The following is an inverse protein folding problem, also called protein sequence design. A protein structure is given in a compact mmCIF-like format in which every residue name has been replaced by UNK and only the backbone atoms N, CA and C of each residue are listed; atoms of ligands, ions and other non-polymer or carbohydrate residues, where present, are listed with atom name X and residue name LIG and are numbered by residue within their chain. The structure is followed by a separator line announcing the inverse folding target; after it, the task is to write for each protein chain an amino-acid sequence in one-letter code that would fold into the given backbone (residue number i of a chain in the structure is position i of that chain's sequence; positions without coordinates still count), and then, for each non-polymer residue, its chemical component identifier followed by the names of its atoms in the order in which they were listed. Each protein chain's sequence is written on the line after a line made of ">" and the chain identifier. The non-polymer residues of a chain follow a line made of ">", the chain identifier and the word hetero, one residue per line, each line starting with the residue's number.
data_IF_397645793675
#
_entry.id   IF_397645793675
#
_cell.length_a   1.000
_cell.length_b   1.000
_cell.length_c   1.000
_cell.angle_alpha   90.00
_cell.angle_beta   90.00
_cell.angle_gamma   90.00
#
_symmetry.space_group_name_H-M   'P 1'
#
loop_
_entity.id
_entity.type
_entity.pdbx_description
1 polymer ?
#
# COMPACT_ATOMS: atom_id res chain seq x y z
N UNK A 1 -1.24 -10.29 -9.12
CA UNK A 1 0.42 -9.11 -9.09
C UNK A 1 0.72 -8.68 -8.51
N UNK A 2 1.56 -8.44 -8.31
CA UNK A 2 2.18 -7.70 -7.18
C UNK A 2 2.74 -6.15 -7.33
N UNK A 3 3.04 -5.28 -6.70
CA UNK A 3 3.02 -3.93 -6.99
C UNK A 3 3.92 -3.19 -5.95
N UNK A 4 4.78 -2.60 -6.70
CA UNK A 4 6.15 -1.86 -6.08
C UNK A 4 6.44 -0.71 -6.15
N UNK A 5 5.71 0.09 -5.21
CA UNK A 5 5.90 1.87 -5.03
C UNK A 5 7.01 2.31 -4.77
N UNK A 6 7.77 2.86 -5.60
CA UNK A 6 9.06 3.66 -5.69
C UNK A 6 8.90 4.89 -5.11
N UNK A 7 9.68 5.91 -4.28
CA UNK A 7 9.77 6.81 -3.88
C UNK A 7 9.68 8.22 -5.10
N UNK A 8 10.47 7.58 -6.38
CA UNK A 8 10.52 8.92 -7.31
C UNK A 8 10.96 8.39 -8.49
N UNK A 9 10.77 8.48 -9.69
CA UNK A 9 11.21 8.24 -10.75
C UNK A 9 12.73 7.94 -11.22
N UNK A 10 13.31 8.71 -10.52
CA UNK A 10 14.82 8.70 -10.72
C UNK A 10 15.64 8.14 -9.83
N UNK A 11 14.82 7.42 -8.17
CA UNK A 11 14.71 6.62 -7.63
C UNK A 11 14.73 5.03 -8.51
N UNK A 12 13.78 4.85 -9.19
CA UNK A 12 13.56 4.09 -9.46
C UNK A 12 13.68 3.21 -10.99
N UNK A 13 14.69 4.63 -11.40
CA UNK A 13 15.59 3.88 -12.20
C UNK A 13 17.15 3.60 -12.69
N UNK A 14 17.47 4.35 -11.08
CA UNK A 14 19.02 4.05 -10.56
C UNK A 14 18.66 2.46 -9.95
N UNK A 15 17.61 1.97 -9.37
CA UNK A 15 17.61 1.05 -9.38
C UNK A 15 17.47 -0.38 -9.65
N UNK A 16 16.52 0.16 -10.82
CA UNK A 16 16.33 -1.21 -12.27
C UNK A 16 17.41 -1.03 -12.87
N UNK A 17 18.20 0.12 -13.08
CA UNK A 17 19.69 -0.34 -13.66
C UNK A 17 20.03 -0.68 -12.97
N UNK A 18 21.01 -0.93 -11.79
CA UNK A 18 21.34 -2.01 -10.86
C UNK A 18 21.01 -3.04 -10.53
N UNK A 19 19.80 -3.71 -10.96
CA UNK A 19 19.45 -4.37 -10.61
C UNK A 19 19.37 -5.34 -11.76
N UNK A 20 19.44 -4.75 -13.12
CA UNK A 20 20.19 -5.19 -14.08
C UNK A 20 21.39 -5.67 -14.13
N UNK A 21 22.42 -4.62 -13.99
CA UNK A 21 23.24 -5.21 -13.62
C UNK A 21 23.87 -6.16 -12.90
N UNK A 22 23.30 -6.38 -11.77
CA UNK A 22 23.71 -7.63 -10.94
C UNK A 22 22.80 -8.90 -11.34
N UNK A 23 22.01 -8.81 -12.42
CA UNK A 23 21.42 -10.00 -13.28
C UNK A 23 20.28 -10.07 -11.84
N UNK A 24 19.60 -9.33 -11.31
CA UNK A 24 18.36 -9.57 -10.38
C UNK A 24 16.99 -9.52 -11.54
N UNK A 25 17.02 -8.78 -12.04
CA UNK A 25 16.39 -8.78 -13.01
C UNK A 25 15.50 -9.58 -13.77
N UNK A 26 16.63 -10.71 -14.37
CA UNK A 26 16.98 -11.91 -14.84
C UNK A 26 15.94 -13.02 -14.21
N UNK A 27 16.31 -12.96 -12.93
CA UNK A 27 15.28 -13.92 -11.89
C UNK A 27 14.42 -13.62 -11.39
N UNK A 28 14.07 -12.32 -11.84
CA UNK A 28 12.60 -11.88 -11.56
C UNK A 28 11.84 -12.55 -12.68
N UNK A 29 12.05 -12.31 -14.05
CA UNK A 29 11.37 -12.58 -15.04
C UNK A 29 10.99 -13.77 -15.24
N UNK A 30 12.35 -14.93 -14.76
CA UNK A 30 11.79 -16.65 -14.51
C UNK A 30 10.56 -16.49 -14.00
N UNK A 31 10.57 -15.79 -12.91
CA UNK A 31 9.21 -15.98 -11.90
C UNK A 31 7.82 -14.98 -12.35
N UNK A 32 7.75 -14.13 -12.63
CA UNK A 32 7.33 -13.52 -13.23
C UNK A 32 6.98 -12.20 -14.10
N UNK A 33 6.74 -11.54 -14.78
CA UNK A 33 6.58 -10.61 -15.99
C UNK A 33 6.76 -9.61 -15.38
N UNK A 34 7.74 -8.48 -15.64
CA UNK A 34 8.32 -7.04 -14.85
C UNK A 34 8.12 -6.05 -15.44
N UNK A 35 7.18 -5.33 -14.97
CA UNK A 35 6.46 -4.09 -15.56
C UNK A 35 7.10 -2.75 -15.39
N UNK A 36 7.03 -1.59 -15.68
CA UNK A 36 7.34 -0.23 -15.08
C UNK A 36 7.29 0.62 -16.25
N UNK A 37 6.53 1.81 -14.43
CA UNK A 37 6.02 3.11 -14.59
C UNK A 37 7.25 4.08 -15.53
N UNK A 38 6.87 4.66 -16.55
CA UNK A 38 7.55 5.75 -17.27
C UNK A 38 6.53 6.95 -17.38
N UNK A 39 7.32 7.95 -17.65
CA UNK A 39 6.69 9.77 -17.78
C UNK A 39 5.52 9.29 -18.36
N UNK A 40 5.81 8.48 -19.81
CA UNK A 40 4.87 8.99 -20.84
C UNK A 40 3.80 8.02 -21.01
N UNK A 41 2.38 8.82 -21.31
CA UNK A 41 1.11 8.34 -20.69
C UNK A 41 0.63 7.07 -21.45
N UNK A 42 1.46 7.16 -22.54
CA UNK A 42 0.90 6.19 -24.03
C UNK A 42 1.88 4.32 -23.15
N UNK A 43 3.24 4.87 -23.20
CA UNK A 43 4.17 3.11 -22.85
C UNK A 43 3.08 3.30 -20.99
N UNK A 44 3.10 3.66 -20.28
CA UNK A 44 2.14 3.40 -18.62
C UNK A 44 1.42 2.97 -19.23
N UNK A 45 0.09 2.95 -19.67
CA UNK A 45 -1.46 2.95 -19.94
C UNK A 45 -1.14 1.52 -20.92
N UNK A 46 -0.52 0.72 -21.53
CA UNK A 46 0.20 -0.35 -22.56
C UNK A 46 0.85 -0.86 -21.42
N UNK A 47 1.90 -0.67 -20.12
CA UNK A 47 2.49 -1.49 -19.74
C UNK A 47 1.12 -1.92 -18.38
N UNK A 48 0.43 -1.40 -17.99
CA UNK A 48 -0.66 -1.50 -17.51
C UNK A 48 -1.82 -2.70 -17.62
N UNK A 49 -2.02 -2.75 -19.12
CA UNK A 49 -2.64 -3.56 -20.02
C UNK A 49 -2.31 -4.53 -19.82
N UNK A 50 -1.13 -4.53 -20.13
CA UNK A 50 0.03 -5.91 -20.47
C UNK A 50 -0.02 -6.81 -18.96
N UNK A 51 0.13 -5.59 -17.76
CA UNK A 51 0.22 -6.20 -16.56
C UNK A 51 -0.80 -6.77 -15.99
N UNK A 52 -1.98 -6.01 -16.66
CA UNK A 52 -3.52 -7.18 -16.20
C UNK A 52 -3.56 -8.68 -16.75
N UNK A 53 -3.42 -8.25 -18.17
CA UNK A 53 -3.21 -9.43 -19.28
C UNK A 53 -2.51 -11.04 -18.69
N UNK A 54 -1.18 -10.01 -18.27
CA UNK A 54 -0.44 -11.53 -17.61
C UNK A 54 -0.75 -11.94 -15.99
N UNK A 55 -1.47 -11.05 -15.26
CA UNK A 55 -2.03 -11.34 -14.25
C UNK A 55 -3.39 -12.67 -14.64
N UNK A 56 -4.01 -12.11 -15.47
CA UNK A 56 -5.14 -12.86 -16.07
C UNK A 56 -4.79 -14.55 -16.62
N UNK A 57 -3.68 -14.70 -17.17
CA UNK A 57 -2.78 -15.57 -17.96
C UNK A 57 -2.46 -16.41 -17.27
N UNK A 58 -2.19 -16.45 -15.70
CA UNK A 58 -1.69 -17.41 -15.02
C UNK A 58 0.16 -16.79 -14.80
N UNK A 59 0.57 -16.52 -15.70
CA UNK A 59 2.06 -16.21 -15.52
C UNK A 59 2.20 -15.00 -14.05
N UNK A 60 1.41 -14.15 -13.70
CA UNK A 60 1.63 -13.14 -12.62
C UNK A 60 2.79 -12.45 -13.41
N UNK A 61 2.81 -10.96 -12.84
CA UNK A 61 2.97 -10.19 -12.90
C UNK A 61 3.58 -8.63 -11.83
N UNK A 62 4.53 -8.51 -11.98
CA UNK A 62 5.40 -7.17 -11.01
C UNK A 62 5.02 -5.98 -11.76
N UNK A 63 4.73 -5.26 -11.10
CA UNK A 63 4.26 -3.50 -11.40
C UNK A 63 5.81 -2.35 -10.57
N UNK A 64 6.32 -1.94 -11.35
CA UNK A 64 7.23 -1.05 -10.65
C UNK A 64 6.75 0.16 -10.65
N UNK A 65 6.37 0.64 -9.76
CA UNK A 65 5.13 2.02 -9.93
C UNK A 65 5.94 3.24 -9.17
N UNK A 66 5.36 4.72 -9.02
CA UNK A 66 5.94 5.46 -8.60
C UNK A 66 4.89 6.09 -7.69
N UNK A 67 4.98 5.77 -6.16
CA UNK A 67 4.44 6.43 -5.37
C UNK A 67 3.77 8.03 -5.45
N UNK A 68 3.80 9.13 -5.85
CA UNK A 68 3.40 10.15 -6.58
C UNK A 68 3.19 10.14 -8.30
N UNK A 69 3.34 9.10 -8.52
CA UNK A 69 3.12 8.61 -10.37
C UNK A 69 1.69 8.69 -10.44
N UNK A 70 1.09 8.28 -11.59
CA UNK A 70 0.01 8.54 -12.35
C UNK A 70 -0.45 7.21 -12.34
N UNK A 71 0.05 6.03 -11.67
CA UNK A 71 -0.39 4.92 -11.47
C UNK A 71 -0.98 4.95 -9.92
N UNK A 72 -0.18 5.61 -9.28
CA UNK A 72 -0.87 5.63 -7.63
C UNK A 72 -1.85 6.78 -7.38
N UNK A 73 -2.38 7.45 -8.26
CA UNK A 73 -3.79 8.44 -8.12
C UNK A 73 -5.01 7.31 -9.45
N UNK A 74 -4.68 6.90 -10.14
CA UNK A 74 -5.40 7.27 -10.90
C UNK A 74 -6.03 5.34 -11.44
N UNK A 75 -5.24 4.68 -10.63
CA UNK A 75 -5.71 3.09 -10.90
C UNK A 75 -5.45 2.09 -9.86
N UNK A 76 -6.87 1.57 -9.74
CA UNK A 76 -7.27 0.57 -8.63
C UNK A 76 -6.93 -0.80 -8.76
N UNK A 77 -6.23 -1.50 -8.02
CA UNK A 77 -5.69 -2.77 -8.15
C UNK A 77 -6.34 -3.91 -7.39
N UNK A 78 -7.76 -4.50 -7.96
CA UNK A 78 -8.84 -4.78 -7.53
C UNK A 78 -8.28 -6.61 -7.42
N UNK A 79 -8.60 -7.43 -6.29
CA UNK A 79 -8.31 -8.29 -6.14
C UNK A 79 -7.05 -9.33 -6.60
N UNK A 80 -7.16 -9.82 -7.38
CA UNK A 80 -6.26 -10.68 -7.80
C UNK A 80 -4.72 -9.62 -8.24
N UNK A 81 -5.05 -8.39 -8.95
CA UNK A 81 -4.17 -7.29 -9.27
C UNK A 81 -3.38 -7.36 -8.45
N UNK A 82 -3.90 -6.55 -7.21
CA UNK A 82 -3.08 -6.31 -6.03
C UNK A 82 -2.61 -7.16 -4.58
N UNK A 83 -2.33 -8.50 -4.75
CA UNK A 83 -2.24 -9.39 -3.80
C UNK A 83 -0.78 -9.13 -2.82
N UNK A 84 0.01 -8.88 -3.54
CA UNK A 84 1.32 -7.80 -2.84
C UNK A 84 1.27 -6.47 -2.93
N UNK A 85 1.47 -5.44 -2.31
CA UNK A 85 1.89 -4.42 -2.59
C UNK A 85 3.09 -3.91 -1.48
N UNK A 86 4.41 -3.79 -2.01
CA UNK A 86 5.15 -3.32 -1.31
C UNK A 86 5.51 -2.03 -1.51
N UNK A 87 5.86 -0.94 -0.63
CA UNK A 87 6.08 0.18 -0.75
C UNK A 87 7.86 0.57 -0.39
N UNK A 88 8.50 0.84 -1.46
CA UNK A 88 9.88 1.19 -1.21
C UNK A 88 10.42 2.52 -0.76
N UNK A 89 10.80 2.54 0.39
CA UNK A 89 11.08 3.78 1.18
C UNK A 89 10.00 4.72 1.30
N UNK A 90 9.73 6.07 1.76
CA UNK A 90 9.31 6.55 2.48
C UNK A 90 8.93 7.86 1.25
N UNK A 91 7.31 7.85 0.86
CA UNK A 91 7.73 9.14 -0.58
C UNK A 91 7.42 10.50 0.26
N UNK A 92 8.78 10.62 0.50
CA UNK A 92 9.17 12.28 0.81
C UNK A 92 8.83 13.33 -0.31
N UNK A 93 8.85 14.12 -0.38
CA UNK A 93 8.51 15.24 -0.83
C UNK A 93 10.24 16.26 -1.39
N UNK A 94 10.00 16.33 -2.24
CA UNK A 94 11.27 17.27 -2.76
C UNK A 94 11.49 18.70 -1.99
N UNK A 95 11.94 18.47 -0.81
CA UNK A 95 12.51 19.43 -0.29
C UNK A 95 13.38 21.04 -0.32
N UNK A 96 13.79 20.73 -1.50
CA UNK A 96 14.28 21.86 -1.83
C UNK A 96 13.65 22.79 -2.86
N UNK A 97 12.45 22.83 -2.96
CA UNK A 97 11.43 23.53 -3.96
C UNK A 97 11.28 24.16 -3.64
N UNK A 98 10.90 25.90 -3.85
CA UNK A 98 10.38 27.49 -3.84
C UNK A 98 9.04 26.97 -3.00
N UNK A 99 8.45 26.80 -3.83
CA UNK A 99 6.59 26.64 -3.71
C UNK A 99 6.52 25.74 -2.29
N UNK A 100 7.10 24.84 -1.92
CA UNK A 100 7.21 23.67 -0.60
C UNK A 100 7.49 24.61 0.25
N UNK A 101 8.53 25.33 0.54
CA UNK A 101 9.36 25.91 1.61
C UNK A 101 8.17 27.31 1.69
N UNK A 102 7.60 28.35 0.98
CA UNK A 102 6.76 28.84 0.91
C UNK A 102 5.84 28.57 1.89
N UNK A 103 5.45 27.20 1.38
CA UNK A 103 4.02 26.44 2.01
C UNK A 103 4.31 26.50 3.55
N UNK A 104 6.00 25.71 3.81
CA UNK A 104 5.80 25.60 5.29
C UNK A 104 6.15 26.78 6.22
N UNK A 105 6.48 27.94 5.66
CA UNK A 105 6.73 29.05 6.33
C UNK A 105 5.06 29.53 6.64
N UNK A 106 4.13 29.59 5.65
CA UNK A 106 3.10 29.86 5.79
C UNK A 106 1.86 28.93 6.96
N UNK A 107 2.52 27.63 6.33
CA UNK A 107 1.48 26.40 7.70
C UNK A 107 2.57 26.77 9.18
N UNK A 108 3.61 27.21 9.19
CA UNK A 108 4.29 27.75 10.44
C UNK A 108 3.52 29.01 11.10
N UNK A 109 3.46 30.15 10.24
CA UNK A 109 3.20 31.21 11.03
C UNK A 109 1.39 31.39 10.96
N UNK A 110 0.69 30.64 10.01
CA UNK A 110 -0.45 30.96 10.74
C UNK A 110 -0.94 29.71 11.21
N UNK A 111 -0.59 28.37 11.34
CA UNK A 111 -1.32 27.47 11.83
C UNK A 111 -0.56 26.52 12.76
N UNK A 112 1.32 27.14 13.23
CA UNK A 112 1.51 26.87 13.73
C UNK A 112 2.01 25.16 13.84
N UNK A 113 2.49 24.91 12.85
CA UNK A 113 2.38 23.78 12.13
C UNK A 113 3.79 23.82 12.21
N UNK A 114 4.98 22.43 12.95
CA UNK A 114 5.92 22.46 12.47
C UNK A 114 6.04 22.05 11.08
N UNK A 115 7.84 21.77 10.27
CA UNK A 115 8.17 21.51 9.35
C UNK A 115 7.84 20.19 8.66
N UNK A 116 8.74 19.30 9.70
CA UNK A 116 8.44 18.16 10.01
C UNK A 116 7.36 17.52 10.07
N UNK A 117 6.28 18.06 10.88
CA UNK A 117 5.52 17.24 11.17
C UNK A 117 4.35 17.16 9.64
N UNK A 118 4.44 18.34 8.80
CA UNK A 118 3.92 18.44 7.69
C UNK A 118 4.46 17.61 6.32
N UNK A 119 5.61 17.47 6.40
CA UNK A 119 6.67 16.31 5.79
C UNK A 119 6.19 14.92 6.00
N UNK A 120 6.17 14.45 7.33
CA UNK A 120 6.24 13.30 7.74
C UNK A 120 4.44 12.99 7.15
N UNK A 121 3.28 14.06 7.66
CA UNK A 121 1.67 13.82 7.44
C UNK A 121 1.84 13.45 5.69
N UNK A 122 2.40 14.62 4.98
CA UNK A 122 2.07 13.97 3.62
C UNK A 122 2.61 13.28 2.96
N UNK A 123 3.60 12.62 3.63
CA UNK A 123 4.59 11.19 2.88
C UNK A 123 4.00 10.06 3.78
N UNK A 124 3.05 9.66 4.57
CA UNK A 124 2.41 8.63 4.88
C UNK A 124 1.18 9.08 4.76
N UNK A 125 0.89 9.73 3.99
CA UNK A 125 -0.45 9.83 3.75
C UNK A 125 -0.66 9.06 2.51
N UNK A 126 0.36 9.57 1.37
CA UNK A 126 0.68 8.98 0.06
C UNK A 126 0.92 7.68 0.32
N UNK A 127 1.98 7.12 1.08
CA UNK A 127 2.22 6.21 1.30
C UNK A 127 0.87 5.17 1.35
N UNK A 128 0.27 5.59 2.66
CA UNK A 128 -1.20 4.86 2.63
C UNK A 128 -1.90 4.86 1.71
N UNK A 129 -2.22 5.89 0.69
CA UNK A 129 -3.12 5.77 -0.20
C UNK A 129 -2.47 4.68 -1.58
N UNK A 130 -1.02 4.74 -1.81
CA UNK A 130 -0.90 3.79 -2.86
C UNK A 130 -0.84 2.35 -2.02
N UNK A 131 -0.56 2.27 -0.75
CA UNK A 131 -1.51 0.89 -0.35
C UNK A 131 -2.69 0.67 -0.47
N UNK A 132 -3.39 1.03 0.11
CA UNK A 132 -4.85 1.55 0.52
C UNK A 132 -5.33 1.12 -0.87
N UNK A 133 -4.86 1.31 -1.78
CA UNK A 133 -5.43 0.34 -3.42
C UNK A 133 -5.94 -0.49 -3.71
N UNK A 134 -4.78 -1.96 -2.99
CA UNK A 134 -5.11 -3.00 -3.11
C UNK A 134 -6.27 -3.73 -2.47
N UNK A 135 -6.88 -3.23 -1.56
CA UNK A 135 -7.95 -3.59 -0.58
C UNK A 135 -9.08 -2.82 -0.69
N UNK A 136 -10.08 -3.43 -1.69
CA UNK A 136 -11.22 -3.08 -2.20
C UNK A 136 -12.54 -3.50 -1.61
N UNK A 137 -12.26 -4.56 -1.19
CA UNK A 137 -13.77 -5.32 -0.22
C UNK A 137 -13.54 -6.12 1.14
N UNK A 138 -14.07 -6.49 1.72
CA UNK A 138 -13.96 -7.92 2.81
C UNK A 138 -13.33 -8.97 2.26
N UNK A 139 -14.16 -9.59 1.29
CA UNK A 139 -13.60 -10.52 0.30
C UNK A 139 -12.07 -10.74 -0.40
N UNK A 140 -11.36 -9.38 -0.30
CA UNK A 140 -10.33 -9.17 -0.69
C UNK A 140 -8.72 -9.52 0.35
N UNK A 141 -8.11 -9.44 -0.15
CA UNK A 141 -6.95 -9.61 0.96
C UNK A 141 -5.68 -9.48 0.24
N UNK A 142 -4.61 -8.90 0.91
CA UNK A 142 -3.22 -8.57 0.55
C UNK A 142 -2.14 -8.09 1.19
N UNK A 143 -1.13 -8.48 1.14
CA UNK A 143 0.09 -8.21 2.10
C UNK A 143 0.38 -6.87 1.44
N UNK A 144 0.60 -6.34 2.39
CA UNK A 144 0.92 -4.60 2.17
C UNK A 144 2.34 -4.90 3.44
N UNK A 145 3.71 -4.02 2.74
CA UNK A 145 4.91 -4.61 3.09
C UNK A 145 5.44 -2.79 2.87
N UNK A 146 6.10 -2.61 3.82
CA UNK A 146 6.35 -1.06 3.93
C UNK A 146 8.18 -1.16 4.36
N UNK A 147 8.54 -1.51 3.36
CA UNK A 147 10.35 -1.67 3.38
C UNK A 147 11.07 -0.45 3.48
N UNK A 148 11.03 0.16 4.66
CA UNK A 148 11.93 1.41 5.41
C UNK A 148 12.21 0.96 6.95
N UNK A 149 13.21 0.91 7.44
CA UNK A 149 12.89 0.72 9.04
C UNK A 149 12.39 2.05 9.56
N UNK A 150 12.27 3.23 8.98
CA UNK A 150 12.00 4.27 9.53
C UNK A 150 10.19 4.30 9.71
N UNK A 151 9.40 2.99 8.71
CA UNK A 151 8.07 3.29 9.01
C UNK A 151 7.71 3.02 10.53
N UNK A 152 8.76 1.93 11.36
CA UNK A 152 8.75 1.65 12.58
C UNK A 152 8.95 2.50 14.00
N UNK A 153 9.29 3.74 13.26
CA UNK A 153 9.47 5.12 14.20
C UNK A 153 8.09 5.60 14.67
N UNK A 154 7.66 5.55 16.02
CA UNK A 154 6.48 6.21 16.40
C UNK A 154 5.60 7.77 15.98
N UNK A 155 6.78 8.74 15.24
CA UNK A 155 6.33 9.53 14.66
C UNK A 155 5.58 9.43 13.61
N UNK A 156 5.95 8.13 12.71
CA UNK A 156 5.21 7.57 11.16
C UNK A 156 4.80 6.56 11.47
N UNK A 157 4.35 5.83 12.15
CA UNK A 157 3.68 4.75 12.52
C UNK A 157 2.35 5.40 13.12
N UNK A 158 2.18 6.10 13.82
CA UNK A 158 1.30 6.96 14.51
C UNK A 158 0.46 7.57 13.11
N UNK A 159 0.88 8.41 12.09
CA UNK A 159 0.27 8.88 10.89
C UNK A 159 -0.08 8.26 9.79
N UNK A 160 -0.11 6.73 9.91
CA UNK A 160 -0.87 5.81 8.74
C UNK A 160 -1.96 5.90 9.65
N UNK A 161 -3.05 5.41 8.72
CA UNK A 161 -4.76 5.28 9.01
C UNK A 161 -4.94 3.83 10.32
N UNK A 162 -5.64 4.11 10.98
CA UNK A 162 -5.86 3.02 12.22
C UNK A 162 -6.14 2.08 11.45
N UNK A 163 -6.94 1.59 10.55
CA UNK A 163 -7.17 0.07 9.98
C UNK A 163 -6.15 -0.50 9.79
N UNK A 164 -4.61 0.50 9.61
CA UNK A 164 -3.38 -0.54 8.78
C UNK A 164 -2.61 -0.51 10.69
N UNK A 165 -3.06 0.52 11.39
CA UNK A 165 -1.92 0.38 12.63
C UNK A 165 -2.45 -0.80 13.16
N UNK A 166 -3.87 -0.67 13.56
CA UNK A 166 -4.52 -2.02 14.33
C UNK A 166 -3.92 -3.40 13.84
N UNK A 167 -3.48 -3.92 12.50
CA UNK A 167 -2.92 -4.65 12.07
C UNK A 167 -1.65 -4.80 12.15
N UNK A 168 -0.57 -3.73 12.26
CA UNK A 168 0.45 -3.83 12.33
C UNK A 168 1.26 -3.77 13.62
N UNK A 169 0.81 -5.24 14.31
CA UNK A 169 1.60 -5.99 15.62
C UNK A 169 3.38 -5.76 15.57
N UNK A 170 3.47 -5.62 16.68
CA UNK A 170 5.16 -5.53 16.96
C UNK A 170 5.82 -6.42 16.75
N UNK A 171 5.06 -7.44 16.79
CA UNK A 171 6.28 -8.95 16.17
C UNK A 171 5.58 -8.60 14.28
N UNK A 172 5.33 -8.02 13.53
CA UNK A 172 5.17 -7.60 12.31
C UNK A 172 6.25 -6.77 11.43
N UNK A 173 7.13 -5.78 12.85
CA UNK A 173 7.47 -4.93 12.98
C UNK A 173 8.93 -4.96 13.01
N UNK A 174 10.09 -4.30 11.91
CA UNK A 174 11.57 -4.50 11.86
C UNK A 174 11.87 -5.92 11.46
N UNK A 175 10.95 -6.53 10.82
CA UNK A 175 11.19 -8.02 9.86
C UNK A 175 12.57 -8.07 9.11
N UNK A 176 13.24 -9.11 8.77
CA UNK A 176 13.68 -9.13 7.99
C UNK A 176 13.38 -9.93 6.54
N UNK A 177 13.80 -9.42 5.57
CA UNK A 177 13.39 -10.12 4.37
C UNK A 177 12.55 -11.46 4.39
N UNK A 178 13.75 -12.67 5.10
CA UNK A 178 13.46 -14.32 5.47
C UNK A 178 12.09 -14.24 6.25
N UNK A 179 12.13 -13.69 7.26
CA UNK A 179 11.16 -13.36 8.40
C UNK A 179 9.77 -13.04 7.90
N UNK A 180 10.01 -12.03 6.90
CA UNK A 180 8.55 -11.37 6.21
C UNK A 180 8.11 -12.42 5.16
N UNK A 181 8.75 -13.43 4.33
CA UNK A 181 8.80 -14.49 3.59
C UNK A 181 7.94 -15.63 4.23
N UNK A 182 8.54 -16.13 5.80
CA UNK A 182 8.36 -17.12 6.03
C UNK A 182 6.55 -16.60 6.59
N UNK A 183 6.49 -15.23 6.88
CA UNK A 183 5.06 -14.96 7.53
C UNK A 183 4.57 -14.37 6.66
N UNK A 184 4.29 -14.55 5.21
CA UNK A 184 3.35 -14.35 4.37
C UNK A 184 3.04 -15.30 3.37
N UNK A 185 3.91 -16.64 3.35
CA UNK A 185 3.71 -17.64 2.69
C UNK A 185 2.90 -18.37 3.38
N UNK A 186 2.33 -18.82 5.39
CA UNK A 186 1.59 -19.25 5.61
C UNK A 186 0.17 -18.81 5.20
N UNK A 187 0.31 -17.03 5.22
CA UNK A 187 -0.80 -16.53 5.60
C UNK A 187 -1.66 -16.31 4.46
N UNK A 188 -0.96 -16.23 3.12
CA UNK A 188 -1.58 -16.70 2.35
C UNK A 188 -2.16 -18.04 1.89
N UNK A 189 -1.71 -18.96 2.23
CA UNK A 189 -2.49 -19.93 2.49
C UNK A 189 -3.68 -20.45 3.18
N UNK A 190 -4.16 -19.76 3.90
CA UNK A 190 -5.09 -19.54 4.95
C UNK A 190 -5.74 -18.80 4.32
N UNK A 191 -5.91 -17.82 3.80
CA UNK A 191 -6.49 -16.76 3.23
C UNK A 191 -6.99 -17.35 1.99
N UNK A 192 -6.23 -17.83 1.38
CA UNK A 192 -7.20 -18.44 0.13
C UNK A 192 -8.11 -19.78 0.14
N UNK A 193 -8.15 -20.07 1.53
CA UNK A 193 -9.86 -21.22 1.67
C UNK A 193 -10.80 -20.23 1.76
N UNK A 194 -11.97 -21.24 1.22
CA UNK A 194 -13.43 -20.69 0.84
C UNK A 194 -13.73 -20.04 1.80
N UNK A 195 -13.55 -18.64 1.64
CA UNK A 195 -14.43 -17.47 2.04
C UNK A 195 -15.70 -17.04 2.20
N UNK A 196 -16.99 -18.17 3.02
CA UNK A 196 -18.53 -17.62 2.37
C UNK A 196 -19.23 -16.56 2.68
N UNK A 197 -20.45 -16.12 2.58
CA UNK A 197 -21.10 -15.15 2.84
C UNK A 197 -21.58 -15.36 4.09
N UNK A 198 -22.19 -16.62 4.68
CA UNK A 198 -22.22 -17.20 5.94
C UNK A 198 -21.13 -16.71 7.31
N UNK A 199 -19.75 -16.89 6.86
CA UNK A 199 -18.71 -16.63 7.63
C UNK A 199 -18.56 -15.21 8.16
N UNK A 200 -18.95 -14.10 6.58
CA UNK A 200 -19.29 -13.07 7.16
C UNK A 200 -20.53 -12.21 8.27
N UNK A 201 -21.56 -13.19 8.42
CA UNK A 201 -23.04 -13.09 8.55
C UNK A 201 -22.40 -13.11 10.41
N UNK A 202 -22.87 -11.16 10.90
CA UNK A 202 -22.85 -11.18 12.23
C UNK A 202 -21.41 -10.28 12.44
N UNK A 203 -20.46 -10.10 11.83
CA UNK A 203 -19.09 -9.71 11.99
C UNK A 203 -18.86 -8.93 10.98
N UNK A 204 -18.83 -9.21 9.89
CA UNK A 204 -18.68 -7.84 8.65
C UNK A 204 -19.70 -7.79 8.00
N UNK A 205 -20.88 -8.31 7.78
CA UNK A 205 -22.26 -8.19 7.36
C UNK A 205 -23.42 -8.37 8.16
N UNK A 206 -24.39 -7.23 8.46
CA UNK A 206 -25.54 -7.67 9.13
C UNK A 206 -26.96 -7.86 8.38
N UNK A 207 -27.57 -9.30 8.85
CA UNK A 207 -28.77 -8.83 8.55
C UNK A 207 -29.98 -7.96 9.04
N UNK A 208 -30.87 -8.01 8.52
CA UNK A 208 -31.85 -6.39 8.57
C UNK A 208 -32.57 -6.88 10.17
N UNK A 209 -32.27 -8.04 10.40
CA UNK A 209 -33.30 -8.86 11.75
C UNK A 209 -31.56 -8.80 13.19
N UNK A 210 -30.41 -8.98 12.49
CA UNK A 210 -29.41 -8.44 12.90
C UNK A 210 -29.35 -6.82 13.81
N UNK A 211 -29.63 -6.04 13.00
CA UNK A 211 -29.76 -4.51 12.84
C UNK A 211 -30.71 -4.12 13.50
N UNK A 212 -32.00 -4.93 13.65
CA UNK A 212 -32.55 -4.36 14.70
C UNK A 212 -32.37 -5.01 16.27
N UNK A 213 -31.41 -5.88 16.48
CA UNK A 213 -30.94 -6.27 18.14
C UNK A 213 -30.51 -5.20 18.79
N UNK A 214 -31.14 -4.75 19.68
CA UNK A 214 -30.42 -3.75 20.71
C UNK A 214 -28.94 -3.94 20.99
N UNK A 215 -28.52 -4.93 21.16
CA UNK A 215 -27.06 -5.26 21.42
C UNK A 215 -25.90 -4.85 19.96
N UNK A 216 -26.37 -5.23 18.81
CA UNK A 216 -25.41 -4.65 17.60
C UNK A 216 -25.83 -2.94 17.93
N UNK A 217 -27.14 -2.74 17.77
CA UNK A 217 -27.24 -1.01 17.66
C UNK A 217 -25.97 -0.64 19.00
N UNK A 218 -25.88 -1.19 20.04
CA UNK A 218 -25.17 -0.80 21.40
C UNK A 218 -23.60 -1.11 20.64
N UNK A 219 -23.62 -1.95 20.05
CA UNK A 219 -22.27 -2.24 19.70
C UNK A 219 -21.60 -1.36 18.23
N UNK A 220 -22.47 -1.21 17.27
CA UNK A 220 -21.97 -0.13 16.18
C UNK A 220 -21.71 1.42 16.91
N UNK A 221 -22.47 1.91 17.78
CA UNK A 221 -22.61 3.13 18.88
C UNK A 221 -21.43 2.66 19.24
N UNK A 222 -20.78 1.74 20.29
CA UNK A 222 -19.44 1.70 21.02
C UNK A 222 -18.43 2.00 19.51
N UNK A 223 -18.43 1.58 18.18
CA UNK A 223 -17.87 1.45 17.60
C UNK A 223 -17.26 3.05 16.53
N UNK A 224 -18.40 3.34 16.68
CA UNK A 224 -18.70 4.61 15.85
C UNK A 224 -18.09 6.20 16.97
N UNK A 225 -18.31 5.62 17.74
CA UNK A 225 -17.14 6.23 19.33
C UNK A 225 -15.90 6.34 18.73
N UNK A 226 -15.42 4.88 19.08
CA UNK A 226 -13.81 4.63 19.11
C UNK A 226 -13.53 4.97 17.69
N UNK A 227 -13.96 5.37 16.28
CA UNK A 227 -13.64 5.63 15.29
C UNK A 227 -13.73 7.31 15.15
N UNK A 228 -14.56 7.88 16.17
CA UNK A 228 -14.08 9.78 16.01
C UNK A 228 -12.77 9.98 16.64
#
# INVERSE_FOLDING_TARGET
>A
GMVCFFTSYLYLETVVATWYDHGIIQDLQRNKLVFIETQDDAETSLALLNYMKACDKGRGAILLAVARGKVSEGIDFDHHYGRCVIMMGIPFMYTQSKILQARLEYLRDQYNIRENDFLTFDAMRHAAQCVGRAMRGKTDYGILIFADKRFSRADKRSKLPRWIQEHLVDNKCNLSTEEATQLTRPWLRQMAQPFTREDQLGISLLTLEQLNSQENIDKIKKRAEHAA
#
